data_IF_290393334878
#
_entry.id   IF_290393334878
#
_cell.length_a   1.000
_cell.length_b   1.000
_cell.length_c   1.000
_cell.angle_alpha   90.00
_cell.angle_beta   90.00
_cell.angle_gamma   90.00
#
_symmetry.space_group_name_H-M   'P 1'
#
loop_
_entity.id
_entity.type
_entity.pdbx_description
1 polymer ?
#
# COMPACT_ATOMS: atom_id res chain seq x y z
N UNK A 1 -1.73 9.88 5.80
CA UNK A 1 -0.55 10.38 5.97
C UNK A 1 -0.17 11.19 5.82
N UNK A 2 0.52 11.98 6.39
CA UNK A 2 1.25 13.78 6.06
C UNK A 2 2.54 13.57 5.08
N UNK A 3 2.52 14.86 4.16
CA UNK A 3 3.58 14.95 3.63
C UNK A 3 4.51 16.32 4.22
N UNK A 4 5.34 16.34 3.98
CA UNK A 4 6.53 17.62 4.60
C UNK A 4 7.94 17.25 4.59
N UNK A 5 8.76 18.16 4.74
CA UNK A 5 10.35 18.16 5.15
C UNK A 5 10.45 17.49 6.77
N UNK A 6 10.96 16.25 6.62
CA UNK A 6 11.65 15.85 7.49
C UNK A 6 12.76 15.45 8.11
N UNK A 7 13.17 15.74 8.89
CA UNK A 7 14.98 15.22 9.25
C UNK A 7 15.49 16.18 10.30
N UNK A 8 16.83 16.59 10.13
CA UNK A 8 17.36 17.13 11.27
C UNK A 8 17.75 18.76 10.64
N UNK A 9 18.04 19.79 11.38
CA UNK A 9 18.52 21.13 10.74
C UNK A 9 19.62 20.57 9.96
N UNK A 10 20.88 19.95 9.89
CA UNK A 10 21.97 19.63 9.38
C UNK A 10 20.97 18.67 7.53
N UNK A 11 20.09 18.17 7.94
CA UNK A 11 19.39 17.03 6.45
C UNK A 11 18.32 16.89 6.47
N UNK A 12 17.56 17.35 5.66
CA UNK A 12 15.90 17.39 5.46
C UNK A 12 15.48 16.89 4.50
N UNK A 13 14.83 15.64 4.00
CA UNK A 13 14.01 14.80 3.00
C UNK A 13 12.62 15.09 3.07
N UNK A 14 12.09 15.78 1.72
CA UNK A 14 10.78 16.12 1.86
C UNK A 14 10.16 14.82 1.26
N UNK A 15 9.42 14.04 2.25
CA UNK A 15 8.63 13.33 2.70
C UNK A 15 7.10 12.81 2.92
N UNK A 16 6.69 11.66 2.84
CA UNK A 16 5.66 11.38 3.37
C UNK A 16 6.10 10.24 4.29
N UNK A 17 4.94 10.42 5.38
CA UNK A 17 4.93 9.19 6.65
C UNK A 17 3.33 9.05 7.03
N UNK A 18 3.43 7.96 7.46
CA UNK A 18 2.12 7.18 8.35
C UNK A 18 1.85 5.70 8.00
N UNK A 19 0.38 5.47 8.53
CA UNK A 19 -0.11 4.46 8.14
C UNK A 19 -0.04 3.78 6.89
N UNK A 20 -0.81 4.92 5.83
CA UNK A 20 -0.86 4.56 4.56
C UNK A 20 0.36 3.98 3.78
N UNK A 21 1.36 4.86 3.59
CA UNK A 21 2.60 4.51 3.24
C UNK A 21 3.30 3.10 3.75
N UNK A 22 3.41 2.83 5.03
CA UNK A 22 3.34 1.77 6.14
C UNK A 22 2.94 0.45 5.41
N UNK A 23 1.72 0.85 5.00
CA UNK A 23 0.58 -0.28 4.27
C UNK A 23 0.73 -0.56 2.85
N UNK A 24 0.97 0.60 2.30
CA UNK A 24 1.75 0.03 0.54
C UNK A 24 3.26 -0.96 0.69
N UNK A 25 3.91 -0.43 1.53
CA UNK A 25 5.24 -1.45 2.10
C UNK A 25 5.05 -2.45 2.43
N UNK A 26 3.95 -3.11 2.99
CA UNK A 26 3.25 -4.73 3.25
C UNK A 26 2.73 -5.41 1.93
N UNK A 27 1.79 -4.29 1.16
CA UNK A 27 1.44 -4.71 0.38
C UNK A 27 2.27 -5.50 -0.57
N UNK A 28 3.39 -4.21 -1.28
CA UNK A 28 4.74 -4.73 -2.01
C UNK A 28 5.46 -5.71 -1.50
N UNK A 29 5.45 -5.86 0.04
CA UNK A 29 6.79 -7.15 0.42
C UNK A 29 5.93 -8.61 1.08
N UNK A 30 4.52 -8.38 0.97
CA UNK A 30 4.24 -9.84 1.62
C UNK A 30 3.02 -9.98 0.72
N UNK A 31 2.53 -9.25 -0.26
CA UNK A 31 1.42 -9.31 -0.74
C UNK A 31 1.91 -9.68 -2.29
N UNK A 32 2.66 -9.05 -2.80
CA UNK A 32 2.67 -8.87 -4.20
C UNK A 32 3.69 -9.61 -4.36
N UNK A 33 3.83 -10.65 -5.58
CA UNK A 33 5.05 -11.53 -6.12
C UNK A 33 5.71 -10.61 -7.25
N UNK A 34 6.89 -11.33 -7.64
CA UNK A 34 7.43 -10.62 -8.95
C UNK A 34 6.62 -10.44 -10.19
N UNK A 35 6.75 -9.00 -10.14
CA UNK A 35 5.89 -8.54 -11.58
C UNK A 35 4.32 -8.73 -11.43
N UNK A 36 3.90 -8.55 -10.11
CA UNK A 36 2.49 -8.67 -9.91
C UNK A 36 2.29 -7.19 -8.69
N UNK A 37 0.90 -6.27 -9.50
CA UNK A 37 0.67 -4.96 -8.86
C UNK A 37 -0.34 -5.68 -7.58
N UNK A 38 -0.25 -5.22 -6.24
CA UNK A 38 -1.17 -5.53 -5.31
C UNK A 38 -1.38 -4.13 -4.96
N UNK A 39 -2.55 -3.67 -4.90
CA UNK A 39 -3.01 -2.60 -4.47
C UNK A 39 -4.02 -2.59 -2.88
N UNK A 40 -4.16 -1.46 -2.04
CA UNK A 40 -5.47 -1.73 -0.87
C UNK A 40 -6.47 -1.56 -1.19
N UNK A 41 -8.02 -1.63 -0.36
CA UNK A 41 -9.15 -1.14 -0.88
C UNK A 41 -9.53 0.30 -1.36
N UNK A 42 -8.87 1.34 -0.44
CA UNK A 42 -8.82 2.71 -1.13
C UNK A 42 -8.82 2.73 -2.83
N UNK A 43 -7.35 2.31 -3.10
CA UNK A 43 -7.09 2.25 -4.36
C UNK A 43 -8.25 1.35 -5.47
N UNK A 44 -8.34 0.23 -4.80
CA UNK A 44 -9.79 -0.39 -5.69
C UNK A 44 -11.00 0.68 -6.02
N UNK A 45 -11.52 1.13 -5.10
CA UNK A 45 -12.44 1.80 -4.71
C UNK A 45 -12.26 2.99 -5.98
N UNK A 46 -11.32 3.34 -5.62
CA UNK A 46 -10.93 4.90 -6.71
C UNK A 46 -10.99 4.38 -8.29
N UNK A 47 -10.46 2.93 -8.73
CA UNK A 47 -10.00 2.31 -10.25
C UNK A 47 -11.59 1.97 -10.45
N UNK A 48 -12.05 1.43 -9.51
CA UNK A 48 -13.29 0.67 -10.20
C UNK A 48 -13.52 -0.15 -11.35
N UNK A 49 -12.46 -0.66 -11.58
CA UNK A 49 -12.12 -1.96 -12.38
C UNK A 49 -12.67 -3.15 -12.13
N UNK A 50 -13.14 -3.49 -13.26
CA UNK A 50 -14.20 -5.21 -12.80
C UNK A 50 -12.84 -6.16 -13.11
N UNK A 51 -11.63 -5.46 -13.38
CA UNK A 51 -11.03 -6.77 -13.63
C UNK A 51 -9.96 -6.83 -12.85
N UNK A 52 -10.34 -6.30 -11.49
CA UNK A 52 -9.30 -6.24 -9.80
C UNK A 52 -9.80 -7.67 -9.04
N UNK A 53 -8.89 -8.60 -9.26
CA UNK A 53 -9.10 -9.98 -8.29
C UNK A 53 -8.71 -9.53 -6.54
N UNK A 54 -10.08 -9.50 -6.16
CA UNK A 54 -9.66 -9.40 -4.35
C UNK A 54 -9.34 -11.09 -4.00
N UNK A 55 -8.42 -10.69 -3.25
CA UNK A 55 -7.75 -11.38 -2.74
C UNK A 55 -8.48 -11.80 -0.88
N UNK A 56 -8.04 -13.04 -0.48
CA UNK A 56 -8.37 -13.39 0.95
C UNK A 56 -7.94 -11.94 2.24
N UNK A 57 -8.65 -11.37 2.65
CA UNK A 57 -8.14 -10.60 4.09
C UNK A 57 -6.78 -11.27 4.64
N UNK A 58 -5.89 -10.33 4.55
CA UNK A 58 -4.20 -10.74 4.89
C UNK A 58 -3.96 -9.69 6.08
N UNK A 59 -3.39 -10.18 7.14
CA UNK A 59 -2.85 -9.93 8.21
C UNK A 59 -1.47 -9.25 7.94
N UNK A 60 -1.45 -7.94 8.03
CA UNK A 60 0.15 -7.75 7.71
C UNK A 60 0.75 -7.04 9.21
N UNK A 61 2.48 -7.34 8.88
CA UNK A 61 3.02 -6.80 9.92
C UNK A 61 2.78 -5.72 10.70
N UNK A 62 2.42 -4.83 11.85
CA UNK A 62 1.71 -3.61 12.44
C UNK A 62 0.73 -3.39 11.94
N UNK A 63 -0.34 -3.60 11.26
CA UNK A 63 -1.05 -3.45 11.39
C UNK A 63 -2.46 -4.22 11.44
N UNK A 64 -3.28 -3.72 12.59
CA UNK A 64 -3.84 -4.66 13.71
C UNK A 64 -5.08 -5.31 13.06
N UNK A 65 -5.67 -4.41 12.03
CA UNK A 65 -6.99 -4.92 11.58
C UNK A 65 -6.48 -5.58 9.96
N UNK A 66 -7.02 -7.03 9.66
CA UNK A 66 -7.11 -7.62 8.62
C UNK A 66 -7.10 -6.75 7.21
N UNK A 67 -6.57 -6.46 6.29
CA UNK A 67 -6.22 -5.83 4.94
C UNK A 67 -7.06 -6.98 3.93
N UNK A 68 -7.96 -6.07 3.43
CA UNK A 68 -8.76 -6.59 1.94
C UNK A 68 -7.79 -5.91 0.98
N UNK A 69 -7.23 -7.20 0.13
CA UNK A 69 -6.22 -6.45 -0.51
C UNK A 69 -6.92 -7.05 -2.04
N UNK A 70 -6.20 -6.40 -3.76
CA UNK A 70 -6.60 -6.83 -4.73
C UNK A 70 -5.47 -6.88 -5.45
N UNK A 71 -5.15 -7.76 -6.63
CA UNK A 71 -4.43 -7.77 -7.39
C UNK A 71 -5.22 -7.33 -8.65
N UNK A 72 -3.70 -5.95 -9.45
CA UNK A 72 -4.23 -5.09 -10.47
C UNK A 72 -3.84 -6.40 -11.43
N UNK A 73 -4.60 -6.98 -12.53
CA UNK A 73 -4.29 -7.68 -14.08
C UNK A 73 -3.36 -6.82 -14.92
N UNK A 74 -1.81 -6.90 -15.52
CA UNK A 74 -1.83 -6.15 -16.51
C UNK A 74 -0.77 -7.14 -17.35
N UNK A 75 -1.23 -6.82 -18.53
CA UNK A 75 -0.98 -7.74 -19.76
C UNK A 75 0.18 -6.45 -21.05
#
# INVERSE_FOLDING_TARGET
AFAGDIGCEKRMDYTVMGSTVNLASRLESSVAGPGQIAIGPRTAEILQSKDLIQLNPVSLKNIEQEVRTFMVPWE
#
